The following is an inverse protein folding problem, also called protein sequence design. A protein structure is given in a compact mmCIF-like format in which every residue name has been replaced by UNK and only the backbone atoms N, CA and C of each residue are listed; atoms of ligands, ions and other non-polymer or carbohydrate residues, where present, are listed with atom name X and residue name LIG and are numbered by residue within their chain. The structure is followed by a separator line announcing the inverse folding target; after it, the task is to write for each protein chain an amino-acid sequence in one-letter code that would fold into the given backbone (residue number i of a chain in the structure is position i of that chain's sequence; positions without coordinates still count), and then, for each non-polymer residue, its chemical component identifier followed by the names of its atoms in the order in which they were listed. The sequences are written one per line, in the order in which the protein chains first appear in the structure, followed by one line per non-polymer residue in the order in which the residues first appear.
data_IF_366193494622
#
_entry.id   IF_366193494622
#
_cell.length_a   1.000
_cell.length_b   1.000
_cell.length_c   1.000
_cell.angle_alpha   90.00
_cell.angle_beta   90.00
_cell.angle_gamma   90.00
#
_symmetry.space_group_name_H-M   'P 1'
#
loop_
_entity.id
_entity.type
_entity.pdbx_description
1 polymer ?
#
# COMPACT_ATOMS: atom_id res chain seq x y z
N UNK A 1 8.87 4.14 -30.19
CA UNK A 1 8.38 4.98 -30.58
C UNK A 1 8.46 5.94 -29.38
N UNK A 2 8.98 7.00 -28.85
CA UNK A 2 8.77 7.94 -27.77
C UNK A 2 7.70 8.94 -27.92
N UNK A 3 6.77 9.15 -27.10
CA UNK A 3 5.78 9.72 -27.12
C UNK A 3 5.96 11.07 -26.17
N UNK A 4 6.01 12.26 -26.06
CA UNK A 4 6.19 13.16 -25.60
C UNK A 4 5.24 13.56 -25.07
N UNK A 5 4.64 13.87 -24.07
CA UNK A 5 3.54 14.64 -23.11
C UNK A 5 3.84 16.25 -22.30
N UNK A 6 3.59 17.23 -22.98
CA UNK A 6 3.96 18.42 -22.65
C UNK A 6 2.96 18.56 -21.48
N UNK A 7 2.32 18.53 -19.99
CA UNK A 7 1.78 18.57 -19.34
C UNK A 7 2.44 19.93 -18.54
N UNK A 8 1.47 21.00 -19.35
CA UNK A 8 2.29 22.15 -18.59
C UNK A 8 0.28 22.81 -17.20
N UNK A 9 1.52 21.96 -16.14
CA UNK A 9 0.62 23.17 -14.60
C UNK A 9 0.81 24.45 -14.76
N UNK A 10 0.15 25.57 -15.16
CA UNK A 10 -0.25 26.55 -14.71
C UNK A 10 0.10 26.98 -13.67
N UNK A 11 0.44 27.61 -12.56
CA UNK A 11 0.32 27.72 -11.04
C UNK A 11 0.97 29.42 -11.19
N UNK A 12 -0.17 30.11 -11.04
CA UNK A 12 0.95 31.37 -10.82
C UNK A 12 0.91 32.14 -9.35
N UNK A 13 2.12 31.58 -8.76
CA UNK A 13 3.07 32.45 -8.13
C UNK A 13 4.39 31.90 -7.94
N UNK A 14 4.84 32.81 -7.64
CA UNK A 14 6.75 32.52 -8.30
C UNK A 14 7.33 32.36 -6.44
N UNK A 15 7.93 31.29 -7.01
CA UNK A 15 9.32 31.19 -6.63
C UNK A 15 10.31 29.93 -7.07
N UNK A 16 11.27 30.19 -8.36
CA UNK A 16 11.98 30.02 -8.90
C UNK A 16 12.00 28.37 -8.80
N UNK A 17 11.14 26.71 -8.89
CA UNK A 17 11.40 25.86 -9.20
C UNK A 17 11.96 25.33 -10.57
N UNK A 18 12.52 25.08 -11.35
CA UNK A 18 13.59 24.43 -12.66
C UNK A 18 12.50 23.40 -12.62
N UNK A 19 11.85 23.26 -13.93
CA UNK A 19 10.79 22.28 -14.84
C UNK A 19 11.11 21.09 -14.48
N UNK A 20 10.46 20.32 -13.51
CA UNK A 20 10.95 18.63 -13.59
C UNK A 20 10.52 18.11 -14.62
N UNK A 21 11.27 17.57 -15.65
CA UNK A 21 11.54 17.13 -16.96
C UNK A 21 11.49 15.76 -16.70
N UNK A 22 10.59 14.88 -16.28
CA UNK A 22 10.38 13.87 -16.04
C UNK A 22 10.65 12.87 -17.24
N UNK A 23 12.11 12.84 -17.85
CA UNK A 23 12.79 12.24 -18.76
C UNK A 23 12.61 10.76 -18.33
N UNK A 24 11.76 9.88 -18.83
CA UNK A 24 11.82 8.34 -18.32
C UNK A 24 11.08 7.77 -17.42
N UNK A 25 9.26 8.19 -17.87
CA UNK A 25 8.41 6.82 -17.26
C UNK A 25 9.09 5.62 -18.10
N UNK A 26 9.40 4.79 -16.90
CA UNK A 26 9.65 3.50 -17.28
C UNK A 26 8.62 2.61 -17.93
N UNK A 27 9.00 1.61 -18.93
CA UNK A 27 8.29 1.15 -19.61
C UNK A 27 7.16 0.49 -18.64
N UNK A 28 7.61 0.07 -17.80
CA UNK A 28 6.90 -0.67 -16.93
C UNK A 28 5.94 0.10 -16.10
N UNK A 29 5.74 1.12 -15.82
CA UNK A 29 5.01 2.07 -14.65
C UNK A 29 3.65 2.28 -16.55
N UNK A 30 4.33 2.85 -17.31
CA UNK A 30 3.09 2.79 -18.90
C UNK A 30 2.42 1.78 -18.76
N UNK A 31 3.01 0.31 -18.71
CA UNK A 31 2.29 -0.81 -18.91
C UNK A 31 1.56 -1.54 -17.59
N UNK A 32 1.49 -0.88 -16.45
CA UNK A 32 0.82 -1.04 -15.65
C UNK A 32 -0.31 -0.02 -15.56
N UNK A 33 0.48 1.19 -15.71
CA UNK A 33 -0.82 1.74 -16.12
C UNK A 33 -2.02 1.67 -17.03
N UNK A 34 -1.50 1.21 -17.99
CA UNK A 34 -2.23 0.86 -19.21
C UNK A 34 -2.92 -0.03 -19.05
N UNK A 35 -2.50 -1.46 -17.94
CA UNK A 35 -2.84 -2.47 -18.00
C UNK A 35 -4.11 -2.37 -17.01
N UNK A 36 -3.87 -1.30 -15.96
CA UNK A 36 -5.02 -0.82 -14.82
C UNK A 36 -6.04 -0.17 -15.79
N UNK A 37 -5.94 0.67 -16.67
CA UNK A 37 -6.73 1.12 -17.65
C UNK A 37 -7.35 0.44 -18.54
N UNK A 38 -6.87 -0.61 -19.02
CA UNK A 38 -7.78 -1.89 -19.50
C UNK A 38 -8.71 -2.79 -19.00
N UNK A 39 -7.85 -2.98 -17.88
CA UNK A 39 -8.52 -3.84 -16.34
C UNK A 39 -10.12 -3.06 -16.05
N UNK A 40 -9.80 -1.33 -15.78
CA UNK A 40 -10.91 -0.53 -15.58
C UNK A 40 -11.70 -0.47 -16.77
N UNK A 41 -11.57 -0.59 -17.81
CA UNK A 41 -12.53 -0.56 -18.84
C UNK A 41 -12.87 -1.89 -18.95
N UNK A 42 -12.65 -2.76 -18.68
CA UNK A 42 -13.49 -4.21 -19.12
C UNK A 42 -14.63 -4.29 -18.30
N UNK A 43 -16.00 -3.81 -18.10
CA UNK A 43 -16.80 -4.17 -17.85
C UNK A 43 -17.63 -5.50 -16.81
N UNK A 44 -16.62 -6.54 -16.78
CA UNK A 44 -16.71 -7.68 -16.49
C UNK A 44 -16.14 -8.10 -14.60
N UNK A 45 -16.35 -6.84 -13.68
CA UNK A 45 -16.09 -6.56 -12.40
C UNK A 45 -14.86 -7.50 -12.23
N UNK A 46 -13.94 -7.79 -12.88
CA UNK A 46 -13.04 -8.91 -13.04
C UNK A 46 -11.64 -8.35 -11.67
N UNK A 47 -11.24 -7.25 -11.94
CA UNK A 47 -10.21 -6.30 -11.08
C UNK A 47 -10.98 -5.42 -9.83
N UNK A 48 -10.30 -5.95 -8.68
CA UNK A 48 -11.07 -5.74 -7.42
C UNK A 48 -10.46 -4.11 -6.48
N UNK A 49 -10.86 -3.03 -7.67
CA UNK A 49 -11.14 -1.62 -7.32
C UNK A 49 -11.21 -1.29 -6.02
N UNK A 50 -12.55 -1.53 -5.56
CA UNK A 50 -12.34 -1.40 -4.13
C UNK A 50 -11.24 -1.43 -3.02
N UNK A 51 -10.30 -3.05 -3.21
CA UNK A 51 -9.71 -3.56 -2.29
C UNK A 51 -7.95 -2.11 -2.90
N UNK A 52 -8.24 -1.81 -4.18
CA UNK A 52 -7.14 -1.09 -4.66
C UNK A 52 -7.27 0.50 -4.12
N UNK A 53 -8.42 1.19 -4.04
CA UNK A 53 -8.76 2.19 -3.45
C UNK A 53 -8.51 2.48 -2.46
N UNK A 54 -9.07 0.95 -1.48
CA UNK A 54 -8.72 1.35 0.36
C UNK A 54 -7.22 1.00 0.48
N UNK A 55 -6.61 0.35 -0.34
CA UNK A 55 -4.88 0.17 -0.64
C UNK A 55 -4.01 1.66 -0.34
N UNK A 56 -4.59 2.29 -1.76
CA UNK A 56 -4.08 3.96 -1.68
C UNK A 56 -4.84 4.55 -0.88
N UNK A 57 -5.95 4.61 -0.25
CA UNK A 57 -6.37 5.69 1.20
C UNK A 57 -5.37 5.40 2.11
N UNK A 58 -5.28 3.88 2.75
CA UNK A 58 -4.05 3.86 3.50
C UNK A 58 -2.39 3.96 3.58
N UNK A 59 -1.64 4.80 2.20
CA UNK A 59 -0.92 5.39 1.84
C UNK A 59 -0.82 6.60 2.72
N UNK A 60 -1.96 7.80 3.45
CA UNK A 60 -2.14 8.61 4.28
C UNK A 60 -2.35 8.46 5.86
N UNK A 61 -1.69 8.73 6.59
CA UNK A 61 -1.78 8.29 7.96
C UNK A 61 -2.85 8.73 8.60
N UNK A 62 -3.96 10.02 8.23
CA UNK A 62 -4.98 9.97 8.80
C UNK A 62 -6.64 9.00 8.58
N UNK A 63 -5.96 7.73 7.42
CA UNK A 63 -6.66 6.91 6.63
C UNK A 63 -6.45 5.53 8.01
N UNK A 64 -4.84 5.61 7.97
CA UNK A 64 -4.49 4.47 8.90
C UNK A 64 -4.57 4.86 10.76
N UNK A 65 -4.78 5.90 11.19
CA UNK A 65 -5.56 6.14 12.61
C UNK A 65 -6.77 6.00 12.88
N UNK A 66 -7.32 6.16 11.36
CA UNK A 66 -8.83 5.97 11.81
C UNK A 66 -9.48 4.78 11.87
N UNK A 67 -8.05 3.35 11.45
CA UNK A 67 -8.82 1.81 12.17
C UNK A 67 -8.49 2.07 13.49
N UNK A 68 -7.60 2.50 14.21
CA UNK A 68 -7.86 2.59 15.70
C UNK A 68 -8.92 3.03 16.82
N UNK A 69 -10.16 2.16 16.29
CA UNK A 69 -11.67 2.40 17.08
C UNK A 69 -11.35 2.47 18.49
N UNK A 70 -10.58 1.02 19.12
CA UNK A 70 -10.72 0.49 19.98
C UNK A 70 -9.25 -0.02 20.21
N UNK A 71 -8.44 0.62 20.25
CA UNK A 71 -6.97 -0.05 20.59
C UNK A 71 -6.51 0.35 22.43
N UNK A 72 -6.19 -0.53 22.88
CA UNK A 72 -6.27 -1.01 24.21
C UNK A 72 -4.68 0.45 25.11
N UNK A 73 -3.86 0.91 23.62
CA UNK A 73 -2.84 1.58 24.67
C UNK A 73 -3.38 2.96 24.28
N UNK A 74 -2.64 4.05 26.00
CA UNK A 74 -3.11 5.18 25.84
C UNK A 74 -1.92 6.65 24.80
N UNK A 75 -2.10 7.50 24.68
CA UNK A 75 -1.30 8.28 23.95
C UNK A 75 0.22 8.40 24.60
N UNK A 76 0.11 8.08 25.50
CA UNK A 76 1.65 8.34 26.64
C UNK A 76 2.78 6.76 26.46
N UNK A 77 1.99 5.91 25.50
CA UNK A 77 2.51 4.86 25.24
C UNK A 77 3.44 4.88 24.26
N UNK A 78 4.85 4.17 23.50
CA UNK A 78 5.19 4.22 22.37
C UNK A 78 4.74 3.05 21.45
N UNK A 79 3.64 2.33 21.69
CA UNK A 79 2.56 1.85 20.64
C UNK A 79 1.27 2.09 20.68
N UNK A 80 1.22 3.63 20.68
CA UNK A 80 0.27 4.51 20.82
C UNK A 80 -0.91 4.47 19.50
N UNK A 81 -2.18 4.60 19.44
CA UNK A 81 -2.56 4.39 17.86
C UNK A 81 -1.67 5.13 16.83
N UNK A 82 -1.59 6.54 17.20
CA UNK A 82 -0.64 7.50 16.31
C UNK A 82 0.48 7.22 16.15
N UNK A 83 1.64 6.67 16.76
CA UNK A 83 2.91 6.01 16.05
C UNK A 83 2.98 4.43 15.79
N UNK A 84 1.49 4.29 15.96
CA UNK A 84 1.09 3.03 15.54
C UNK A 84 1.10 3.46 14.15
N UNK A 85 0.32 4.00 13.54
CA UNK A 85 0.05 4.35 12.35
C UNK A 85 0.69 5.06 11.57
N UNK A 86 1.57 5.76 12.18
CA UNK A 86 2.84 6.57 11.61
C UNK A 86 3.77 5.73 11.19
N UNK A 87 4.03 4.44 11.70
CA UNK A 87 4.77 3.43 11.52
C UNK A 87 4.38 2.65 9.97
N UNK A 88 3.00 3.38 10.08
CA UNK A 88 2.04 2.62 8.79
C UNK A 88 1.27 1.53 9.11
N UNK A 89 1.22 0.75 10.29
CA UNK A 89 0.16 0.56 10.83
C UNK A 89 -1.34 0.56 10.53
N UNK A 90 -2.19 -0.31 10.10
CA UNK A 90 -3.82 -0.09 10.26
C UNK A 90 -4.09 -1.38 11.26
N UNK A 91 -4.90 -1.30 12.45
CA UNK A 91 -5.45 -2.02 13.26
C UNK A 91 -6.49 -3.00 12.14
N UNK A 92 -6.50 -4.15 12.51
CA UNK A 92 -7.03 -5.46 11.43
C UNK A 92 -7.85 -5.95 12.64
N UNK A 93 -7.89 -5.79 14.17
CA UNK A 93 -7.99 -6.71 15.30
C UNK A 93 -9.16 -7.16 15.15
N UNK A 94 -9.33 -8.05 15.84
CA UNK A 94 -10.79 -9.04 16.26
C UNK A 94 -11.17 -8.93 17.63
N UNK A 95 -12.43 -8.64 17.91
CA UNK A 95 -12.34 -8.40 19.59
C UNK A 95 -12.31 -10.02 20.02
N UNK A 96 -12.11 -11.02 19.34
CA UNK A 96 -12.20 -12.38 19.66
C UNK A 96 -11.15 -13.38 20.02
N UNK A 97 -10.10 -13.31 18.92
CA UNK A 97 -8.94 -13.75 18.86
C UNK A 97 -7.74 -12.85 18.59
N UNK A 98 -7.69 -12.12 18.15
CA UNK A 98 -6.54 -11.37 18.09
C UNK A 98 -6.36 -9.64 18.65
N UNK A 99 -6.86 -9.36 19.82
CA UNK A 99 -7.30 -7.56 20.19
C UNK A 99 -6.36 -6.64 20.00
N UNK A 100 -5.57 -6.86 19.09
CA UNK A 100 -4.06 -6.09 19.03
C UNK A 100 -3.46 -6.10 17.98
N UNK A 101 -4.02 -6.98 16.73
CA UNK A 101 -3.56 -7.72 15.58
C UNK A 101 -3.45 -6.14 14.94
N UNK A 102 -2.02 -5.79 14.11
CA UNK A 102 -1.88 -4.70 13.36
C UNK A 102 -1.33 -5.04 11.76
N UNK A 103 -1.75 -4.62 10.59
CA UNK A 103 -1.02 -5.51 9.39
C UNK A 103 -0.80 -4.04 8.81
N UNK A 104 0.77 -4.07 8.46
CA UNK A 104 1.19 -3.10 7.68
C UNK A 104 0.64 -2.69 6.21
N UNK A 105 0.51 -1.29 5.82
CA UNK A 105 -0.58 -0.95 4.56
C UNK A 105 0.33 -1.45 3.50
N UNK A 106 1.61 -1.00 4.00
CA UNK A 106 2.31 -1.37 2.67
C UNK A 106 2.69 -2.97 2.01
N UNK A 107 3.23 -3.52 3.43
CA UNK A 107 4.12 -4.75 2.97
C UNK A 107 3.17 -5.73 3.44
N UNK A 108 1.61 -5.67 3.94
CA UNK A 108 0.96 -6.41 4.47
C UNK A 108 1.50 -7.13 6.09
N UNK A 109 2.50 -6.85 6.35
CA UNK A 109 3.23 -7.93 7.67
C UNK A 109 2.32 -7.20 8.23
N UNK A 110 2.03 -8.29 8.98
CA UNK A 110 0.85 -8.62 10.49
C UNK A 110 1.73 -8.94 11.53
N UNK A 111 1.40 -8.17 12.48
CA UNK A 111 2.18 -8.53 14.32
C UNK A 111 0.98 -8.09 15.29
N UNK A 112 1.47 -9.22 16.53
CA UNK A 112 0.59 -8.70 17.41
C UNK A 112 1.47 -8.83 18.94
N UNK A 113 0.36 -8.85 19.37
CA UNK A 113 1.41 -9.24 21.41
C UNK A 113 2.19 -8.33 21.38
N UNK A 114 1.57 -6.58 20.82
CA UNK A 114 2.41 -5.12 21.78
C UNK A 114 2.30 -5.32 22.77
N UNK A 115 3.71 -4.22 23.34
CA UNK A 115 3.84 -3.91 24.94
C UNK A 115 3.77 -2.12 24.72
N UNK A 116 3.49 -1.72 26.07
CA UNK A 116 3.68 -0.29 25.78
C UNK A 116 4.74 0.25 25.85
N UNK A 117 6.07 -0.34 25.73
CA UNK A 117 6.91 0.16 25.80
C UNK A 117 7.80 -0.03 24.03
N UNK A 118 6.75 -0.38 23.33
CA UNK A 118 7.52 -1.79 22.03
C UNK A 118 7.20 0.08 20.86
N UNK A 119 8.46 -0.05 20.29
CA UNK A 119 8.37 0.95 19.13
C UNK A 119 8.07 0.80 18.08
N UNK A 120 6.64 1.19 17.45
CA UNK A 120 6.63 0.52 16.16
C UNK A 120 7.66 0.53 14.61
N UNK A 121 8.52 1.56 14.87
CA UNK A 121 9.27 1.81 13.73
C UNK A 121 10.42 0.64 13.65
N UNK A 122 10.89 -0.18 14.69
CA UNK A 122 11.73 -0.68 15.20
C UNK A 122 10.96 -2.10 15.21
N UNK A 123 9.80 -2.59 15.67
CA UNK A 123 9.22 -3.52 15.36
C UNK A 123 9.07 -3.91 13.83
N UNK A 124 8.41 -2.47 13.04
CA UNK A 124 8.46 -3.00 11.79
C UNK A 124 9.70 -3.12 10.85
N UNK A 125 10.88 -2.50 11.58
CA UNK A 125 11.65 -3.17 10.74
C UNK A 125 12.43 -4.00 10.68
N UNK A 126 12.84 -4.89 12.25
CA UNK A 126 13.00 -5.81 12.38
C UNK A 126 11.94 -6.78 12.24
N UNK A 127 10.43 -6.55 11.83
CA UNK A 127 9.89 -8.35 11.36
C UNK A 127 9.35 -7.87 9.80
N UNK A 128 10.30 -7.14 9.61
CA UNK A 128 9.91 -6.70 7.81
C UNK A 128 11.13 -5.83 7.02
N UNK A 129 12.11 -6.67 7.16
CA UNK A 129 13.92 -5.92 6.44
C UNK A 129 13.72 -5.78 5.02
N UNK A 130 12.72 -5.91 4.41
CA UNK A 130 12.47 -5.71 2.91
C UNK A 130 11.46 -4.48 2.66
N UNK A 131 10.28 -4.16 3.55
CA UNK A 131 9.32 -3.52 3.46
C UNK A 131 9.77 -1.52 3.04
N UNK A 132 9.83 -1.20 1.91
CA UNK A 132 10.44 0.33 1.93
C UNK A 132 10.26 1.09 2.23
N UNK A 133 8.39 1.35 2.89
CA UNK A 133 8.41 2.14 3.61
C UNK A 133 9.24 2.11 5.08
N UNK A 134 9.10 0.97 6.02
CA UNK A 134 9.88 0.86 6.65
C UNK A 134 11.39 0.98 6.86
N UNK A 135 11.76 1.34 5.66
CA UNK A 135 12.89 1.36 5.85
C UNK A 135 13.04 2.95 5.47
N UNK A 136 11.96 3.73 4.96
CA UNK A 136 12.18 5.32 4.53
C UNK A 136 11.94 5.77 6.40
N UNK A 137 11.51 5.22 7.20
CA UNK A 137 11.09 6.17 8.73
C UNK A 137 10.86 7.20 8.87
N UNK A 138 9.90 7.58 7.89
CA UNK A 138 9.54 9.02 7.49
C UNK A 138 8.28 9.12 7.45
N UNK A 139 7.52 10.36 8.48
CA UNK A 139 6.43 10.48 8.08
C UNK A 139 6.01 10.95 6.94
N UNK A 140 4.51 10.65 6.25
CA UNK A 140 4.21 11.23 4.99
C UNK A 140 4.54 12.97 4.26
N UNK A 141 4.54 13.79 5.66
CA UNK A 141 4.56 15.26 5.49
C UNK A 141 5.94 15.37 5.22
N UNK A 142 7.08 14.68 5.72
CA UNK A 142 8.66 14.89 5.53
C UNK A 142 8.87 13.76 4.26
N UNK A 143 8.44 13.40 3.59
CA UNK A 143 8.63 12.73 2.12
C UNK A 143 9.00 13.59 1.18
N UNK A 144 9.93 13.36 0.42
CA UNK A 144 9.90 13.87 -1.04
C UNK A 144 9.03 13.35 -1.88
N UNK A 145 8.37 14.06 -3.02
CA UNK A 145 7.46 13.81 -3.97
C UNK A 145 8.27 12.60 -4.62
N UNK A 146 9.44 12.33 -4.97
CA UNK A 146 9.83 11.08 -5.50
C UNK A 146 9.65 10.15 -4.63
N UNK A 147 9.85 10.08 -3.04
CA UNK A 147 9.94 8.67 -2.35
C UNK A 147 8.86 8.20 -2.49
N UNK A 148 7.07 9.41 -2.52
CA UNK A 148 6.33 9.06 -2.27
C UNK A 148 5.36 8.77 -3.58
N UNK A 149 6.18 8.94 -4.86
CA UNK A 149 5.73 7.98 -5.91
C UNK A 149 6.48 6.62 -6.34
N UNK A 150 7.65 6.41 -5.46
CA UNK A 150 8.03 5.51 -5.46
C UNK A 150 7.12 4.23 -4.73
N UNK A 151 7.18 4.52 -3.60
CA UNK A 151 5.86 3.86 -2.86
C UNK A 151 4.57 3.44 -3.55
N UNK A 152 3.76 4.57 -3.83
CA UNK A 152 2.99 4.35 -4.57
C UNK A 152 3.07 3.70 -5.93
N UNK A 153 4.42 3.37 -6.69
CA UNK A 153 4.22 2.95 -7.79
C UNK A 153 4.54 1.67 -7.02
N UNK A 154 5.79 0.93 -5.91
CA UNK A 154 5.63 -0.03 -5.85
C UNK A 154 4.18 -1.16 -4.90
N UNK A 155 3.31 -0.40 -4.46
CA UNK A 155 2.30 -0.60 -3.74
C UNK A 155 1.50 -1.19 -5.09
N UNK A 156 1.22 -0.54 -6.03
CA UNK A 156 0.75 -0.64 -7.12
C UNK A 156 1.06 -2.06 -7.67
N UNK A 157 2.68 -2.30 -8.11
CA UNK A 157 3.01 -3.37 -8.57
C UNK A 157 2.49 -4.53 -7.56
N UNK A 158 2.67 -4.88 -6.37
CA UNK A 158 2.16 -5.52 -5.52
C UNK A 158 0.91 -6.36 -5.05
N UNK A 159 0.06 -4.78 -5.53
CA UNK A 159 -1.85 -4.80 -5.53
C UNK A 159 -1.96 -5.89 -6.89
N UNK A 160 -1.55 -5.61 -8.31
CA UNK A 160 -1.43 -5.73 -9.27
C UNK A 160 -0.85 -7.36 -8.87
N UNK A 161 0.47 -7.63 -8.62
CA UNK A 161 0.79 -8.97 -8.60
C UNK A 161 0.12 -10.43 -7.87
N UNK A 162 -0.01 -9.38 -6.48
CA UNK A 162 -1.22 -10.74 -5.73
C UNK A 162 -2.58 -10.67 -6.21
N UNK A 163 -2.99 -10.11 -7.08
CA UNK A 163 -4.44 -10.07 -7.88
C UNK A 163 -4.09 -11.37 -8.80
N UNK A 164 -2.74 -11.03 -9.52
CA UNK A 164 -2.89 -12.24 -10.72
C UNK A 164 -2.68 -13.76 -10.10
N UNK A 165 -1.75 -13.40 -8.69
CA UNK A 165 -1.67 -15.00 -8.05
C UNK A 165 -3.20 -15.90 -7.93
N UNK A 166 -3.19 -14.47 -6.90
CA UNK A 166 -4.98 -15.11 -6.54
C UNK A 166 -6.01 -15.66 -7.52
N UNK A 167 -5.63 -15.21 -8.82
CA UNK A 167 -6.64 -15.61 -9.60
C UNK A 167 -5.87 -17.12 -10.09
N UNK A 168 -4.77 -17.04 -10.13
CA UNK A 168 -4.07 -18.43 -10.61
C UNK A 168 -4.03 -18.99 -9.75
N UNK A 169 -4.21 -19.05 -8.81
CA UNK A 169 -4.66 -20.38 -7.51
C UNK A 169 -5.84 -20.43 -7.92
N UNK A 170 -7.33 -19.84 -7.70
CA UNK A 170 -8.62 -20.19 -8.21
C UNK A 170 -8.49 -20.52 -9.24
N UNK A 171 -7.88 -20.35 -10.25
CA UNK A 171 -7.74 -21.23 -12.00
C UNK A 171 -7.17 -23.00 -11.69
N UNK A 172 -5.93 -23.01 -11.06
CA UNK A 172 -5.73 -24.15 -10.69
C UNK A 172 -6.27 -24.67 -9.78
N UNK A 173 -7.39 -24.21 -8.79
CA UNK A 173 -8.25 -25.42 -8.40
C UNK A 173 -9.33 -25.28 -8.73
N UNK A 174 -9.73 -24.84 -10.00
CA UNK A 174 -11.13 -24.96 -10.64
C UNK A 174 -10.56 -26.14 -11.53
N UNK A 175 -9.43 -25.94 -12.28
CA UNK A 175 -8.68 -27.21 -12.67
C UNK A 175 -8.55 -28.70 -12.08
N UNK A 176 -8.40 -28.76 -11.29
CA UNK A 176 -8.12 -29.77 -10.60
C UNK A 176 -9.49 -30.40 -9.77
N UNK A 177 -10.22 -29.95 -9.62
CA UNK A 177 -11.69 -29.82 -9.21
C UNK A 177 -12.60 -30.68 -9.94
N UNK A 178 -12.68 -29.86 -11.48
CA UNK A 178 -12.87 -30.77 -12.78
C UNK A 178 -12.45 -32.03 -13.10
N UNK A 179 -11.33 -32.23 -13.17
CA UNK A 179 -10.33 -33.50 -12.97
C UNK A 179 -10.89 -34.69 -12.34
N UNK A 180 -10.94 -33.74 -11.08
CA UNK A 180 -11.85 -34.97 -9.79
C UNK A 180 -13.21 -35.27 -10.29
N UNK A 181 -13.87 -34.54 -10.48
CA UNK A 181 -15.26 -34.69 -11.16
C UNK A 181 -15.89 -35.87 -12.56
N UNK A 182 -14.31 -35.90 -12.94
CA UNK A 182 -14.39 -36.97 -14.46
C UNK A 182 -14.13 -38.31 -14.41
N UNK A 183 -13.60 -38.29 -13.39
CA UNK A 183 -13.26 -40.01 -12.44
C UNK A 183 -14.33 -40.48 -11.59
#
# INVERSE_FOLDING_TARGET
KNIDIDVAFNDNNDSKERPLVLKHFDFDFIFCFFSLIVLMMNNNNDFPLAKYKKAMENMYFQSRLKTYTKWRFSANHNCSASKMAEAGFICVATKDTEPDLVRCFFCKKELDGWDASDVPWDEHKSHSTKCLFAQLQKHEDDMTVKEFLLLQKELMINLISNHFEDKEKQVKKLCHKKKLSLN
#
